data_IF_621510730949
#
_entry.id   IF_621510730949
#
_cell.length_a   1.000
_cell.length_b   1.000
_cell.length_c   1.000
_cell.angle_alpha   90.00
_cell.angle_beta   90.00
_cell.angle_gamma   90.00
#
_symmetry.space_group_name_H-M   'P 1'
#
loop_
_entity.id
_entity.type
_entity.pdbx_description
1 polymer ?
#
# COMPACT_ATOMS: atom_id res chain seq x y z
N UNK A 1 -21.74 18.24 -35.49
CA UNK A 1 -20.45 18.56 -34.69
C UNK A 1 -20.84 18.81 -33.33
N UNK A 2 -21.46 18.03 -32.65
CA UNK A 2 -21.32 18.62 -30.62
C UNK A 2 -19.93 18.04 -30.32
N UNK A 3 -18.76 19.65 -30.39
CA UNK A 3 -17.67 18.87 -29.08
C UNK A 3 -18.47 18.83 -27.71
N UNK A 4 -17.57 17.97 -27.24
CA UNK A 4 -17.74 17.54 -25.57
C UNK A 4 -17.93 19.18 -24.47
N UNK A 5 -19.60 19.53 -24.37
CA UNK A 5 -19.24 21.19 -23.49
C UNK A 5 -18.73 20.73 -22.08
N UNK A 6 -18.62 19.22 -21.72
CA UNK A 6 -17.89 19.05 -20.39
C UNK A 6 -16.51 18.29 -20.45
N UNK A 7 -15.86 18.29 -19.41
CA UNK A 7 -14.58 17.40 -19.31
C UNK A 7 -15.40 16.38 -18.24
N UNK A 8 -14.70 14.67 -18.37
CA UNK A 8 -15.31 14.28 -17.34
C UNK A 8 -14.87 14.23 -15.92
N UNK A 9 -15.41 14.35 -15.44
CA UNK A 9 -15.43 14.19 -14.07
C UNK A 9 -13.89 13.56 -13.02
N UNK A 10 -13.95 12.60 -13.71
CA UNK A 10 -12.32 11.61 -13.00
C UNK A 10 -11.54 11.96 -13.86
N UNK A 11 -11.24 12.22 -15.12
CA UNK A 11 -10.52 12.64 -15.64
C UNK A 11 -9.75 13.63 -15.39
N UNK A 12 -10.80 15.09 -15.04
CA UNK A 12 -10.30 16.12 -14.88
C UNK A 12 -9.74 16.14 -13.23
N UNK A 13 -9.88 15.37 -12.34
CA UNK A 13 -9.41 14.74 -10.94
C UNK A 13 -8.01 14.48 -11.20
N UNK A 14 -7.89 13.73 -12.15
CA UNK A 14 -6.49 13.37 -12.27
C UNK A 14 -5.23 14.15 -13.24
N UNK A 15 -5.96 14.70 -13.92
CA UNK A 15 -5.36 16.43 -14.37
C UNK A 15 -4.89 17.32 -12.82
N UNK A 16 -6.62 17.56 -12.04
CA UNK A 16 -5.76 18.07 -10.79
C UNK A 16 -4.35 17.41 -10.23
N UNK A 17 -4.96 16.13 -9.87
CA UNK A 17 -3.21 15.24 -9.49
C UNK A 17 -2.21 15.85 -9.69
N UNK A 18 -2.19 16.00 -11.15
CA UNK A 18 -0.70 16.17 -11.96
C UNK A 18 -0.17 17.71 -11.70
N UNK A 19 -1.33 18.54 -11.23
CA UNK A 19 -0.38 19.91 -10.68
C UNK A 19 -0.40 19.67 -9.28
N UNK A 20 -1.01 18.79 -8.79
CA UNK A 20 -0.25 18.57 -7.54
C UNK A 20 1.24 18.41 -7.43
N UNK A 21 1.36 17.22 -8.21
CA UNK A 21 2.61 16.42 -8.84
C UNK A 21 3.76 17.96 -9.09
N UNK A 22 3.39 18.43 -9.55
CA UNK A 22 4.23 19.90 -10.56
C UNK A 22 4.55 20.42 -8.95
N UNK A 23 3.97 21.09 -8.18
CA UNK A 23 4.43 21.67 -7.24
C UNK A 23 5.43 20.82 -6.03
N UNK A 24 5.35 19.47 -5.91
CA UNK A 24 6.05 18.73 -5.84
C UNK A 24 7.35 18.85 -6.67
N UNK A 25 7.83 19.14 -7.67
CA UNK A 25 8.71 18.75 -8.68
C UNK A 25 9.11 20.31 -8.67
N UNK A 26 8.56 21.52 -8.30
CA UNK A 26 8.81 22.87 -8.55
C UNK A 26 9.74 23.22 -7.40
N UNK A 27 11.11 23.39 -8.26
CA UNK A 27 12.34 23.81 -7.14
C UNK A 27 12.36 24.90 -6.79
N UNK A 28 11.44 25.88 -6.83
CA UNK A 28 11.32 27.40 -6.42
C UNK A 28 10.75 27.03 -4.78
N UNK A 29 10.06 25.88 -4.53
CA UNK A 29 9.51 25.66 -2.79
C UNK A 29 10.65 24.81 -2.44
N UNK A 30 10.52 25.65 -1.01
CA UNK A 30 11.04 24.69 0.37
C UNK A 30 11.33 23.31 0.31
N UNK A 31 12.46 22.55 0.24
CA UNK A 31 12.58 21.13 0.28
C UNK A 31 11.45 20.32 1.03
N UNK A 32 11.02 20.75 2.03
CA UNK A 32 10.15 19.69 2.99
C UNK A 32 7.96 20.09 2.55
N UNK A 33 8.76 21.27 1.72
CA UNK A 33 7.00 21.81 1.21
C UNK A 33 6.77 20.60 -0.16
N UNK A 34 8.06 20.45 -1.10
CA UNK A 34 8.15 19.77 -2.12
C UNK A 34 7.67 18.11 -1.48
N UNK A 35 8.23 17.73 -0.99
CA UNK A 35 8.07 16.62 0.15
C UNK A 35 6.51 16.37 0.52
N UNK A 36 6.14 17.72 0.87
CA UNK A 36 5.01 17.73 1.62
C UNK A 36 3.70 17.44 0.41
N UNK A 37 3.89 18.01 -0.93
CA UNK A 37 3.25 18.01 -2.03
C UNK A 37 3.38 16.41 -2.73
N UNK A 38 4.43 15.68 -2.56
CA UNK A 38 3.89 14.20 -2.70
C UNK A 38 3.42 13.42 -2.31
N UNK A 39 3.35 13.58 -0.66
CA UNK A 39 2.82 12.80 0.25
C UNK A 39 1.25 13.42 0.16
N UNK A 40 0.47 14.48 -0.36
CA UNK A 40 -0.60 14.84 -0.38
C UNK A 40 -0.88 14.19 -2.06
N UNK A 41 -0.01 14.07 -2.70
CA UNK A 41 -0.73 13.49 -4.45
C UNK A 41 -0.70 11.85 -3.71
N UNK A 42 -0.54 11.30 -2.71
CA UNK A 42 -0.38 9.83 -2.63
C UNK A 42 -1.58 9.82 -1.51
N UNK A 43 -2.25 10.30 -0.90
CA UNK A 43 -3.19 10.59 0.21
C UNK A 43 -4.46 11.13 -0.88
N UNK A 44 -3.98 11.60 -1.98
CA UNK A 44 -5.30 12.19 -2.82
C UNK A 44 -5.84 10.91 -3.98
N UNK A 45 -4.67 10.28 -4.27
CA UNK A 45 -4.39 8.79 -5.02
C UNK A 45 -5.11 7.88 -3.85
N UNK A 46 -5.23 7.83 -2.89
CA UNK A 46 -5.74 6.75 -1.67
C UNK A 46 -7.14 6.90 -2.14
N UNK A 47 -7.53 8.35 -1.31
CA UNK A 47 -9.09 8.45 -1.55
C UNK A 47 -9.97 8.62 -3.08
N UNK A 48 -9.14 8.80 -3.73
CA UNK A 48 -9.79 8.32 -5.24
C UNK A 48 -9.61 7.06 -5.34
N UNK A 49 -9.12 6.05 -5.10
CA UNK A 49 -9.27 4.60 -5.56
C UNK A 49 -10.20 3.84 -4.58
N UNK A 50 -10.23 4.36 -3.38
CA UNK A 50 -11.16 3.90 -1.72
C UNK A 50 -12.66 4.95 -2.41
N UNK A 51 -13.12 5.49 -3.41
CA UNK A 51 -14.02 6.42 -3.54
C UNK A 51 -14.76 6.41 -4.64
N UNK A 52 -13.91 6.51 -5.69
CA UNK A 52 -13.89 6.73 -7.29
C UNK A 52 -14.17 5.62 -8.45
N UNK A 53 -13.02 5.20 -7.83
CA UNK A 53 -12.89 3.73 -8.83
C UNK A 53 -13.79 2.78 -8.99
N UNK A 54 -14.20 2.33 -7.23
CA UNK A 54 -15.26 1.34 -7.18
C UNK A 54 -16.68 1.58 -7.90
N UNK A 55 -17.05 3.22 -7.99
CA UNK A 55 -17.87 3.25 -8.78
C UNK A 55 -18.23 3.34 -10.12
N UNK A 56 -17.03 4.03 -10.29
CA UNK A 56 -16.80 3.68 -12.13
C UNK A 56 -16.31 2.40 -12.80
N UNK A 57 -16.29 1.58 -11.92
CA UNK A 57 -16.32 -0.01 -12.05
C UNK A 57 -17.90 -0.66 -11.87
N UNK A 58 -18.46 -0.25 -11.03
CA UNK A 58 -20.30 -0.43 -10.74
C UNK A 58 -20.62 0.27 -12.30
N UNK A 59 -20.69 1.49 -12.32
CA UNK A 59 -20.88 1.57 -13.48
C UNK A 59 -20.79 1.45 -15.30
N UNK A 60 -19.26 1.04 -15.13
CA UNK A 60 -19.04 0.10 -15.83
C UNK A 60 -19.92 -1.43 -16.58
N UNK A 61 -19.96 -2.14 -15.42
CA UNK A 61 -20.48 -3.43 -15.18
C UNK A 61 -22.23 -3.51 -15.07
N UNK A 62 -22.62 -1.95 -15.36
CA UNK A 62 -24.28 -1.84 -15.33
C UNK A 62 -24.95 -1.61 -16.95
N UNK A 63 -25.93 -1.83 -17.39
CA UNK A 63 -26.49 -1.79 -18.58
C UNK A 63 -26.41 -0.37 -19.27
N UNK A 64 -26.40 0.27 -18.38
CA UNK A 64 -25.86 1.68 -19.25
C UNK A 64 -24.33 2.06 -19.42
N UNK A 65 -23.58 1.70 -19.56
CA UNK A 65 -22.46 1.85 -19.73
C UNK A 65 -21.57 3.24 -20.45
N UNK A 66 -22.22 4.17 -20.77
CA UNK A 66 -21.91 4.98 -21.53
C UNK A 66 -21.64 6.12 -20.28
N UNK A 67 -21.02 7.45 -20.39
CA UNK A 67 -20.97 8.58 -19.74
C UNK A 67 -21.98 9.88 -20.40
N UNK A 68 -22.07 11.20 -19.82
CA UNK A 68 -22.95 12.24 -20.36
C UNK A 68 -22.10 12.64 -21.72
N UNK A 69 -20.75 12.34 -21.66
CA UNK A 69 -19.21 12.79 -22.74
C UNK A 69 -19.71 11.76 -23.78
N UNK A 70 -19.83 10.80 -23.58
CA UNK A 70 -19.93 9.77 -24.82
C UNK A 70 -18.71 8.67 -24.79
N UNK A 71 -18.18 8.82 -23.71
CA UNK A 71 -17.28 7.98 -23.16
C UNK A 71 -17.84 6.43 -22.15
N UNK A 72 -17.63 5.33 -22.22
CA UNK A 72 -17.47 4.09 -22.27
C UNK A 72 -17.00 3.89 -20.24
N UNK A 73 -17.51 3.92 -19.57
CA UNK A 73 -17.11 3.81 -18.29
C UNK A 73 -15.15 2.73 -18.30
N UNK A 74 -15.50 1.97 -19.15
CA UNK A 74 -14.40 1.42 -19.42
C UNK A 74 -12.87 2.14 -20.17
N UNK A 75 -13.39 2.81 -21.02
CA UNK A 75 -12.63 3.74 -21.59
C UNK A 75 -11.77 4.68 -20.56
N UNK A 76 -12.78 5.37 -19.72
CA UNK A 76 -12.41 5.98 -18.28
C UNK A 76 -11.65 5.49 -17.18
N UNK A 77 -11.83 4.21 -17.15
CA UNK A 77 -11.41 3.46 -16.07
C UNK A 77 -9.84 3.06 -16.86
N UNK A 78 -9.88 3.18 -17.80
CA UNK A 78 -9.06 2.79 -18.90
C UNK A 78 -7.12 3.87 -18.47
N UNK A 79 -8.05 4.97 -19.30
CA UNK A 79 -7.47 6.80 -18.91
C UNK A 79 -6.71 6.95 -18.11
N UNK A 80 -7.65 6.70 -16.53
CA UNK A 80 -7.90 6.86 -15.08
C UNK A 80 -6.39 6.11 -14.83
N UNK A 81 -6.18 4.97 -14.99
CA UNK A 81 -5.15 3.69 -15.06
C UNK A 81 -3.92 4.22 -15.78
N UNK A 82 -3.72 4.18 -16.74
CA UNK A 82 -2.69 5.37 -17.82
C UNK A 82 -2.47 6.42 -17.05
N UNK A 83 -2.91 7.34 -16.28
CA UNK A 83 -2.80 8.49 -15.68
C UNK A 83 -2.42 8.41 -14.27
N UNK A 84 -3.14 7.76 -13.78
CA UNK A 84 -2.35 7.06 -12.63
C UNK A 84 -1.08 6.91 -12.70
N UNK A 85 -0.58 5.29 -13.16
CA UNK A 85 0.81 4.93 -13.33
C UNK A 85 1.85 5.86 -13.94
N UNK A 86 1.48 6.84 -14.64
CA UNK A 86 2.46 8.05 -15.17
C UNK A 86 2.65 8.64 -13.30
N UNK A 87 1.97 9.17 -12.85
CA UNK A 87 2.00 9.93 -11.85
C UNK A 87 2.76 9.16 -11.26
N UNK A 88 2.51 8.18 -10.60
CA UNK A 88 3.22 7.45 -9.47
C UNK A 88 4.69 6.95 -10.05
N UNK A 89 4.79 7.17 -11.76
CA UNK A 89 6.62 6.75 -11.70
C UNK A 89 7.42 8.49 -11.46
N UNK A 90 6.89 9.57 -12.03
CA UNK A 90 7.17 10.35 -12.12
C UNK A 90 7.15 11.40 -10.41
N UNK A 91 6.38 10.56 -9.75
CA UNK A 91 6.25 11.20 -7.77
C UNK A 91 7.61 10.26 -7.27
N UNK A 92 7.76 8.93 -7.78
CA UNK A 92 8.99 8.24 -6.85
C UNK A 92 10.03 8.27 -8.06
N UNK A 93 10.08 9.11 -9.41
CA UNK A 93 11.62 9.40 -9.52
C UNK A 93 11.59 10.84 -9.14
N UNK A 94 10.80 11.78 -8.99
CA UNK A 94 11.18 13.16 -8.19
C UNK A 94 11.60 12.53 -7.04
N UNK A 95 10.96 11.80 -5.80
CA UNK A 95 11.27 11.68 -4.20
C UNK A 95 13.19 10.81 -4.88
N UNK A 96 13.14 9.73 -5.66
CA UNK A 96 14.59 9.23 -5.70
C UNK A 96 15.78 9.66 -6.09
N UNK A 97 15.29 10.45 -6.36
CA UNK A 97 16.61 11.09 -7.63
C UNK A 97 16.66 12.70 -7.31
N UNK A 98 15.87 12.97 -6.71
CA UNK A 98 15.72 14.87 -6.06
C UNK A 98 15.75 15.05 -4.75
N UNK A 99 14.47 14.34 -4.03
CA UNK A 99 14.33 14.81 -2.83
C UNK A 99 14.77 14.20 -1.62
N UNK A 100 15.11 12.91 -2.28
CA UNK A 100 15.77 11.83 -0.78
C UNK A 100 17.66 12.54 -1.06
N UNK A 101 18.54 12.86 -2.18
CA UNK A 101 19.57 13.23 -2.41
C UNK A 101 19.53 14.39 -1.85
N UNK A 102 18.98 15.60 -1.86
CA UNK A 102 18.60 16.80 -1.39
C UNK A 102 18.12 17.03 0.40
N UNK A 103 18.19 15.75 0.84
CA UNK A 103 17.85 15.78 2.18
C UNK A 103 19.18 15.31 2.45
N UNK A 104 20.04 14.25 1.95
CA UNK A 104 21.13 13.59 2.13
C UNK A 104 21.99 14.92 2.37
N UNK A 105 21.94 15.45 1.22
CA UNK A 105 22.65 16.77 0.82
C UNK A 105 23.08 17.92 2.40
N UNK A 106 21.66 17.81 3.30
CA UNK A 106 21.07 18.58 4.37
C UNK A 106 21.63 17.63 5.34
N UNK A 107 21.84 16.86 5.64
CA UNK A 107 22.13 15.85 6.89
C UNK A 107 21.31 15.28 7.49
N UNK A 108 20.10 14.85 6.65
CA UNK A 108 19.18 14.29 7.03
C UNK A 108 19.12 13.09 6.22
N UNK A 109 19.76 11.65 6.13
CA UNK A 109 19.97 10.54 5.50
C UNK A 109 18.78 9.34 5.56
N UNK A 110 18.17 9.10 5.13
CA UNK A 110 17.18 7.70 4.84
C UNK A 110 18.28 6.70 4.14
N UNK A 111 18.67 6.31 4.76
CA UNK A 111 19.58 4.88 4.02
C UNK A 111 19.10 3.78 4.09
N UNK A 112 19.86 2.91 2.83
CA UNK A 112 19.53 1.56 2.64
C UNK A 112 20.63 1.00 4.20
N UNK A 113 19.71 -0.14 4.06
CA UNK A 113 19.98 -1.00 5.40
C UNK A 113 21.48 -1.44 5.15
N UNK A 114 21.91 -2.06 3.90
CA UNK A 114 22.87 -2.28 3.35
C UNK A 114 24.21 -1.80 3.49
N UNK A 115 23.77 -0.30 3.00
CA UNK A 115 24.71 0.90 3.39
C UNK A 115 25.62 1.37 5.01
N UNK A 116 24.84 0.77 5.73
CA UNK A 116 25.19 0.56 7.48
C UNK A 116 26.45 0.32 7.77
N UNK A 117 27.23 0.79 8.67
CA UNK A 117 28.60 0.29 8.95
C UNK A 117 28.04 -0.65 10.00
N UNK A 118 29.09 -1.56 10.90
CA UNK A 118 29.10 -2.62 11.95
C UNK A 118 28.34 -2.23 13.19
N UNK A 119 28.65 -0.84 13.84
CA UNK A 119 28.13 -0.30 14.79
C UNK A 119 26.57 -0.02 14.69
N UNK A 120 26.35 0.57 13.27
CA UNK A 120 25.05 1.20 13.32
C UNK A 120 24.27 0.19 12.39
N UNK A 121 24.29 -0.84 12.48
CA UNK A 121 23.74 -2.47 11.97
C UNK A 121 23.56 -2.87 13.32
N UNK A 122 24.18 -3.03 13.90
CA UNK A 122 23.74 -3.73 15.35
C UNK A 122 23.58 -2.79 16.41
N UNK A 123 22.68 -1.59 16.24
CA UNK A 123 22.32 -0.71 16.65
C UNK A 123 20.74 -0.80 16.47
N UNK A 124 20.62 -1.07 14.97
CA UNK A 124 19.37 -1.48 14.26
C UNK A 124 18.92 -2.48 14.36
N UNK A 125 20.06 -3.53 14.52
CA UNK A 125 19.68 -4.85 14.76
C UNK A 125 18.98 -5.19 16.84
N UNK A 126 19.34 -4.30 17.43
CA UNK A 126 18.93 -4.16 19.02
C UNK A 126 17.58 -3.45 18.89
N UNK A 127 17.52 -2.09 18.18
CA UNK A 127 15.45 -1.78 17.72
C UNK A 127 15.19 -3.00 17.47
N UNK A 128 15.55 -3.35 16.30
CA UNK A 128 14.63 -4.60 15.98
C UNK A 128 14.40 -5.71 17.57
N UNK A 129 15.18 -6.04 17.75
CA UNK A 129 14.67 -7.18 18.76
C UNK A 129 14.11 -6.47 19.97
N UNK A 130 14.00 -5.34 20.29
CA UNK A 130 13.58 -5.03 21.38
C UNK A 130 12.05 -4.21 21.18
N UNK A 131 11.88 -3.55 19.98
CA UNK A 131 11.02 -3.04 19.33
C UNK A 131 10.12 -3.30 18.64
N UNK A 132 10.52 -4.25 17.19
CA UNK A 132 9.64 -4.01 16.50
C UNK A 132 9.28 -5.65 16.68
N UNK A 133 10.19 -6.95 16.61
CA UNK A 133 10.13 -7.86 16.50
C UNK A 133 9.25 -8.59 17.55
N UNK A 134 9.14 -7.92 19.06
CA UNK A 134 7.73 -8.36 19.74
C UNK A 134 6.34 -8.35 19.45
N UNK A 135 6.65 -7.39 18.43
CA UNK A 135 5.18 -7.51 18.36
C UNK A 135 4.65 -7.44 17.30
N UNK A 136 5.31 -7.97 16.36
CA UNK A 136 5.49 -8.87 15.34
C UNK A 136 4.60 -9.92 15.00
N UNK A 137 3.18 -10.49 13.77
CA UNK A 137 2.65 -11.52 13.68
C UNK A 137 3.10 -12.04 12.45
N UNK A 138 3.55 -13.02 11.95
CA UNK A 138 3.48 -13.51 11.11
C UNK A 138 1.78 -14.89 11.01
N UNK A 139 1.09 -14.06 9.71
CA UNK A 139 -0.27 -14.90 9.91
C UNK A 139 -0.24 -15.89 8.56
N UNK A 140 0.10 -17.48 8.60
CA UNK A 140 0.39 -18.22 7.45
C UNK A 140 -1.18 -18.51 6.95
N UNK A 141 -1.56 -18.35 5.73
CA UNK A 141 -2.68 -19.10 5.02
C UNK A 141 -2.50 -20.14 4.30
N UNK A 142 -3.27 -21.43 5.27
CA UNK A 142 -3.27 -22.56 4.15
C UNK A 142 -4.80 -22.67 3.41
N UNK A 143 -4.81 -23.98 3.13
CA UNK A 143 -6.06 -24.05 2.00
C UNK A 143 -7.50 -24.16 3.50
N UNK A 144 -6.74 -24.12 4.39
CA UNK A 144 -7.90 -24.80 5.63
C UNK A 144 -8.70 -23.46 6.07
N UNK A 145 -7.54 -22.31 6.16
CA UNK A 145 -8.03 -21.02 7.11
C UNK A 145 -8.03 -20.04 5.39
N UNK A 146 -9.10 -19.55 5.82
CA UNK A 146 -9.68 -18.44 5.00
C UNK A 146 -8.37 -17.34 4.91
N UNK A 147 -8.18 -16.42 4.05
CA UNK A 147 -7.40 -15.29 3.91
C UNK A 147 -7.13 -14.36 4.94
N UNK A 148 -6.03 -14.08 5.35
CA UNK A 148 -6.39 -13.11 6.83
C UNK A 148 -6.88 -11.72 6.16
N UNK A 149 -8.03 -11.38 7.24
CA UNK A 149 -8.45 -9.94 6.82
C UNK A 149 -7.22 -8.91 6.98
N UNK A 150 -6.87 -8.16 5.60
CA UNK A 150 -5.77 -6.84 5.39
C UNK A 150 -6.65 -6.04 5.30
N UNK A 151 -5.77 -5.23 6.55
CA UNK A 151 -6.41 -3.61 6.82
C UNK A 151 -5.97 -2.52 6.17
N UNK A 152 -7.21 -1.89 5.58
CA UNK A 152 -7.11 -0.60 3.92
C UNK A 152 -5.85 0.29 4.46
N UNK A 153 -4.88 0.16 3.78
CA UNK A 153 -3.95 0.97 3.70
C UNK A 153 -3.00 0.65 4.47
N UNK A 154 -2.79 -0.54 5.20
CA UNK A 154 -1.63 -1.16 6.16
C UNK A 154 -0.62 -1.42 4.62
N UNK A 155 0.59 -1.44 5.74
CA UNK A 155 1.88 -1.80 5.18
C UNK A 155 2.04 -3.25 5.76
N UNK A 156 2.20 -4.56 4.22
CA UNK A 156 2.38 -5.70 4.73
C UNK A 156 3.65 -6.58 4.02
N UNK A 157 4.11 -6.98 4.74
CA UNK A 157 5.23 -8.08 3.81
C UNK A 157 4.65 -9.08 3.75
N UNK A 158 4.17 -9.83 2.72
CA UNK A 158 4.06 -10.71 1.87
C UNK A 158 5.15 -11.69 1.39
N UNK A 159 5.17 -12.91 1.51
CA UNK A 159 6.20 -14.19 1.14
C UNK A 159 5.30 -15.41 1.36
N UNK A 160 6.21 -16.62 0.13
CA UNK A 160 6.05 -17.44 0.74
C UNK A 160 7.07 -18.49 1.25
N UNK A 161 6.59 -19.38 1.87
CA UNK A 161 7.32 -20.06 2.25
C UNK A 161 6.99 -21.46 2.23
N UNK A 162 8.24 -22.71 2.01
CA UNK A 162 8.38 -23.81 2.04
C UNK A 162 8.25 -24.71 3.46
N UNK A 163 7.59 -25.17 3.93
CA UNK A 163 7.12 -26.24 5.05
C UNK A 163 7.54 -27.80 4.70
N UNK A 164 8.15 -28.40 5.18
CA UNK A 164 7.76 -30.45 5.22
C UNK A 164 6.71 -30.49 5.76
N UNK A 165 5.97 -30.78 5.26
CA UNK A 165 4.58 -31.50 5.98
C UNK A 165 5.01 -32.44 6.79
N UNK A 166 3.98 -32.79 7.89
CA UNK A 166 4.80 -33.95 8.90
C UNK A 166 4.32 -35.28 7.98
N UNK A 167 4.98 -36.22 8.18
CA UNK A 167 5.02 -37.28 7.17
C UNK A 167 3.64 -38.43 7.28
N UNK A 168 3.01 -38.02 8.39
CA UNK A 168 1.63 -38.31 8.09
C UNK A 168 0.21 -37.54 7.51
N UNK A 169 0.57 -36.41 6.94
CA UNK A 169 0.17 -35.34 6.53
C UNK A 169 0.87 -35.40 5.13
N UNK A 170 2.37 -35.91 4.83
CA UNK A 170 2.46 -36.11 3.51
C UNK A 170 2.20 -37.21 2.53
N UNK A 171 1.93 -38.42 3.08
CA UNK A 171 1.47 -39.66 3.18
C UNK A 171 0.20 -39.49 2.61
N UNK A 172 -0.79 -38.60 3.21
CA UNK A 172 -2.33 -38.39 2.58
C UNK A 172 -2.20 -37.63 1.58
N UNK A 173 -1.68 -36.70 1.63
CA UNK A 173 -1.72 -35.88 0.53
C UNK A 173 -0.87 -35.70 -0.57
N UNK A 174 -0.19 -37.14 -0.27
CA UNK A 174 0.85 -37.45 -1.83
C UNK A 174 1.83 -36.48 -2.21
N UNK A 175 2.00 -35.58 -1.08
CA UNK A 175 3.27 -34.42 -1.34
C UNK A 175 3.92 -34.18 -0.47
N UNK A 176 5.25 -33.97 -0.41
CA UNK A 176 6.40 -34.34 0.97
C UNK A 176 6.67 -32.51 1.27
N UNK A 177 6.17 -31.64 0.69
CA UNK A 177 6.49 -30.01 0.83
C UNK A 177 5.01 -29.30 0.32
N UNK A 178 4.79 -28.54 1.29
CA UNK A 178 3.43 -27.72 0.99
C UNK A 178 4.03 -25.99 0.89
N UNK A 179 3.61 -24.93 -0.42
CA UNK A 179 4.11 -24.01 0.21
C UNK A 179 2.39 -22.85 1.02
N UNK A 180 3.75 -22.48 1.80
CA UNK A 180 1.82 -21.62 2.28
C UNK A 180 2.65 -19.77 1.99
N UNK A 181 1.21 -19.24 1.73
CA UNK A 181 1.49 -17.87 1.89
C UNK A 181 1.39 -17.29 3.43
N UNK A 182 2.28 -16.47 3.62
CA UNK A 182 3.06 -15.83 5.11
C UNK A 182 2.64 -14.27 4.92
N UNK A 183 1.48 -13.32 5.46
CA UNK A 183 1.41 -12.38 5.71
C UNK A 183 1.64 -11.45 6.87
N UNK A 184 3.08 -10.26 6.70
CA UNK A 184 3.34 -9.86 8.05
C UNK A 184 2.65 -8.41 7.65
N UNK A 185 1.96 -7.90 8.63
CA UNK A 185 1.22 -6.51 8.96
C UNK A 185 2.29 -5.99 9.95
N UNK A 186 2.59 -4.54 9.03
CA UNK A 186 3.41 -3.55 9.99
C UNK A 186 2.25 -2.92 10.90
N UNK A 187 2.48 -3.06 12.34
CA UNK A 187 1.42 -2.17 12.68
C UNK A 187 1.97 -0.24 12.92
N UNK A 188 0.56 -0.04 12.42
CA UNK A 188 0.79 1.56 12.41
C UNK A 188 1.22 2.58 13.54
N UNK A 189 1.53 1.63 14.27
CA UNK A 189 1.69 2.63 15.60
C UNK A 189 3.57 2.63 15.66
N UNK A 190 3.79 1.69 15.49
CA UNK A 190 5.48 1.72 14.91
C UNK A 190 6.03 2.67 14.22
N UNK A 191 7.33 3.53 14.51
CA UNK A 191 7.82 4.07 13.28
C UNK A 191 8.48 3.88 12.09
N UNK A 192 7.76 4.82 10.91
CA UNK A 192 7.98 4.09 9.80
C UNK A 192 9.45 4.25 9.43
N UNK A 193 10.36 5.29 10.22
CA UNK A 193 11.64 5.18 10.06
C UNK A 193 12.16 4.68 11.37
N UNK A 194 13.68 3.93 11.40
CA UNK A 194 14.36 3.43 12.41
C UNK A 194 15.23 4.36 12.80
N UNK A 195 15.52 4.99 13.52
CA UNK A 195 16.87 5.81 13.95
C UNK A 195 18.02 4.87 14.00
N UNK A 196 19.37 5.38 13.73
CA UNK A 196 20.50 5.21 13.56
C UNK A 196 21.38 5.22 14.66
N UNK A 197 21.26 4.64 15.98
CA UNK A 197 22.23 4.73 17.03
C UNK A 197 23.57 5.66 16.48
N UNK A 198 24.06 6.91 17.36
CA UNK A 198 25.38 7.26 16.82
C UNK A 198 25.07 8.51 15.85
N UNK A 199 24.13 8.21 15.50
CA UNK A 199 23.93 9.21 13.84
C UNK A 199 22.65 10.29 14.41
N UNK A 200 22.58 11.90 14.22
CA UNK A 200 21.38 12.40 15.01
C UNK A 200 20.38 12.58 13.43
N UNK A 201 20.19 12.22 12.36
CA UNK A 201 19.40 12.34 11.89
C UNK A 201 19.24 11.47 10.12
N UNK A 202 20.17 10.14 10.83
CA UNK A 202 20.08 9.03 9.84
C UNK A 202 18.83 7.32 10.55
N UNK A 203 18.54 7.43 9.20
CA UNK A 203 17.19 6.85 9.39
C UNK A 203 17.22 5.48 8.01
N UNK A 204 16.87 4.23 8.66
CA UNK A 204 16.62 3.14 7.93
C UNK A 204 14.88 3.06 7.86
N UNK A 205 14.30 2.95 6.48
CA UNK A 205 12.94 2.25 6.59
C UNK A 205 12.71 1.16 7.30
N UNK A 206 11.37 0.89 7.56
CA UNK A 206 11.25 -0.31 8.51
C UNK A 206 10.90 -1.51 7.93
N UNK A 207 10.60 -1.49 7.15
CA UNK A 207 10.43 -2.88 6.17
C UNK A 207 12.21 -3.27 6.05
N UNK A 208 12.90 -2.72 5.78
CA UNK A 208 14.16 -3.05 5.18
C UNK A 208 14.73 -4.07 6.69
N UNK A 209 14.51 -3.51 8.02
CA UNK A 209 14.87 -3.86 9.35
C UNK A 209 14.10 -5.29 9.13
N UNK A 210 12.80 -5.30 8.99
CA UNK A 210 11.93 -6.14 9.18
C UNK A 210 12.33 -7.57 7.95
N UNK A 211 12.61 -6.86 6.66
CA UNK A 211 12.81 -8.32 6.02
C UNK A 211 14.48 -8.75 6.31
N UNK A 212 15.05 -7.98 6.37
CA UNK A 212 16.48 -8.23 6.93
C UNK A 212 16.53 -9.68 7.94
N UNK A 213 15.67 -9.03 9.02
CA UNK A 213 15.25 -10.26 10.15
C UNK A 213 14.44 -10.83 9.87
N UNK A 214 13.69 -11.28 8.72
CA UNK A 214 12.62 -12.11 8.59
C UNK A 214 13.07 -13.46 9.44
N UNK A 215 13.63 -14.31 9.26
CA UNK A 215 14.04 -15.63 9.83
C UNK A 215 13.59 -15.80 11.14
N UNK A 216 13.99 -14.27 11.57
CA UNK A 216 13.48 -14.57 13.24
C UNK A 216 12.19 -14.56 13.52
N UNK A 217 11.06 -14.26 12.69
CA UNK A 217 10.01 -14.30 12.47
C UNK A 217 9.15 -15.53 11.68
N UNK A 218 9.95 -15.87 10.86
CA UNK A 218 9.61 -17.09 10.03
C UNK A 218 10.34 -17.73 9.86
N UNK A 219 11.15 -18.42 10.08
CA UNK A 219 12.23 -19.41 10.03
C UNK A 219 13.10 -19.79 9.25
N UNK A 220 11.65 -20.41 8.22
CA UNK A 220 12.09 -21.03 6.97
C UNK A 220 11.56 -19.96 5.79
N UNK A 221 11.44 -18.54 6.03
CA UNK A 221 11.53 -17.69 5.28
C UNK A 221 13.45 -16.94 4.64
N UNK A 222 13.72 -16.40 3.72
CA UNK A 222 14.86 -15.43 3.38
C UNK A 222 14.15 -14.10 3.03
N UNK A 223 14.83 -13.27 2.92
CA UNK A 223 14.88 -12.03 2.46
C UNK A 223 14.62 -11.96 1.14
N UNK A 224 15.25 -12.47 0.55
CA UNK A 224 14.88 -12.51 -0.87
C UNK A 224 13.58 -13.01 -1.50
N UNK A 225 12.39 -13.57 -0.70
CA UNK A 225 10.80 -14.18 -0.54
C UNK A 225 10.12 -13.15 -0.09
N UNK A 226 10.52 -12.31 0.45
CA UNK A 226 9.82 -10.81 1.19
C UNK A 226 9.70 -9.87 -0.09
N UNK A 227 7.96 -9.58 -0.41
CA UNK A 227 7.36 -8.77 -1.07
C UNK A 227 6.70 -7.52 -0.28
N UNK A 228 6.79 -6.07 -0.28
CA UNK A 228 5.98 -5.50 0.09
C UNK A 228 4.66 -5.00 -0.59
N UNK A 229 3.57 -4.83 0.41
CA UNK A 229 2.32 -4.59 -0.69
C UNK A 229 1.24 -3.76 0.64
N UNK A 230 0.73 -3.26 -0.42
CA UNK A 230 -0.52 -2.54 0.57
C UNK A 230 -1.75 -2.43 -0.44
N UNK A 231 -2.95 -2.70 0.39
CA UNK A 231 -3.79 -2.96 -0.35
C UNK A 231 -4.72 -1.65 -0.02
N UNK A 232 -5.71 -1.23 -1.23
CA UNK A 232 -6.85 -0.63 -0.93
C UNK A 232 -7.90 -0.80 -1.07
N UNK A 233 -8.93 -0.67 -0.25
CA UNK A 233 -10.32 -1.14 0.01
C UNK A 233 -11.39 -0.12 -0.74
N UNK A 234 -12.54 -0.66 -1.47
CA UNK A 234 -13.41 0.42 -1.33
C UNK A 234 -13.97 1.14 0.27
N UNK A 235 -14.47 2.07 -0.11
CA UNK A 235 -14.93 2.87 1.56
C UNK A 235 -16.40 3.43 1.47
N UNK A 236 -16.81 3.07 0.17
CA UNK A 236 -18.01 3.58 -0.36
C UNK A 236 -19.23 2.82 0.90
N UNK A 237 -19.85 3.47 1.39
CA UNK A 237 -20.88 2.88 1.95
C UNK A 237 -22.46 3.32 1.45
N UNK A 238 -22.94 3.06 0.83
CA UNK A 238 -24.29 2.98 -0.07
C UNK A 238 -25.35 3.18 1.16
N UNK A 239 -25.70 4.32 1.83
CA UNK A 239 -26.69 4.49 2.71
C UNK A 239 -27.91 4.46 1.85
N UNK A 240 -28.24 2.92 1.30
CA UNK A 240 -29.54 3.23 0.84
C UNK A 240 -31.10 3.80 1.83
N UNK A 241 -31.06 4.94 1.51
CA UNK A 241 -32.45 5.82 2.24
C UNK A 241 -33.95 4.99 1.92
N UNK A 242 -34.03 3.64 2.51
CA UNK A 242 -35.60 3.20 3.32
C UNK A 242 -34.89 2.90 4.87
N UNK A 243 -36.01 2.51 5.54
CA UNK A 243 -36.35 2.31 7.09
C UNK A 243 -35.29 2.72 8.32
N UNK A 244 -36.53 3.30 8.98
CA UNK A 244 -35.34 3.37 10.17
C UNK A 244 -35.14 2.32 11.02
N UNK A 245 -35.76 1.27 10.82
CA UNK A 245 -35.75 0.40 11.99
C UNK A 245 -34.42 -1.09 11.50
N UNK A 246 -33.96 -0.92 10.05
CA UNK A 246 -33.43 -1.73 9.63
C UNK A 246 -31.89 -0.98 9.44
N UNK A 247 -31.14 0.48 9.61
CA UNK A 247 -30.01 0.73 9.69
C UNK A 247 -29.47 0.52 10.07
N UNK A 248 -29.55 0.08 11.61
CA UNK A 248 -28.72 -0.04 12.84
C UNK A 248 -28.06 -1.60 12.18
N UNK A 249 -28.53 -2.29 11.80
CA UNK A 249 -28.35 -4.13 11.57
C UNK A 249 -27.67 -3.54 9.86
N UNK A 250 -28.25 -3.07 8.75
CA UNK A 250 -27.85 -2.66 7.64
C UNK A 250 -26.41 -2.07 7.66
N UNK A 251 -26.02 -1.00 8.92
CA UNK A 251 -24.84 -0.75 9.29
C UNK A 251 -23.92 -1.69 9.38
N UNK A 252 -24.71 -2.35 10.45
CA UNK A 252 -23.59 -3.61 10.73
C UNK A 252 -23.10 -4.50 9.71
N UNK A 253 -24.28 -4.82 8.91
CA UNK A 253 -23.30 -5.55 7.81
C UNK A 253 -22.91 -4.57 6.93
N UNK A 254 -23.10 -3.59 6.41
CA UNK A 254 -21.91 -2.67 5.79
C UNK A 254 -20.78 -2.01 6.10
N UNK A 255 -20.60 -2.31 7.34
CA UNK A 255 -19.61 -2.24 8.33
C UNK A 255 -18.64 -3.75 7.91
N UNK A 256 -18.89 -4.44 7.75
CA UNK A 256 -18.49 -5.87 8.05
C UNK A 256 -18.30 -6.40 6.13
N UNK A 257 -19.35 -5.71 5.19
CA UNK A 257 -19.37 -6.12 3.85
C UNK A 257 -18.09 -5.05 3.53
N UNK A 258 -18.22 -3.97 4.11
CA UNK A 258 -16.80 -2.99 3.59
C UNK A 258 -15.85 -3.75 4.15
N UNK A 259 -15.51 -3.90 5.41
CA UNK A 259 -13.89 -4.61 5.96
C UNK A 259 -13.38 -6.16 4.76
N UNK A 260 -14.85 -6.63 4.17
CA UNK A 260 -14.16 -7.46 2.67
C UNK A 260 -14.34 -6.96 1.46
N UNK A 261 -14.82 -5.24 1.19
CA UNK A 261 -14.39 -4.72 0.12
C UNK A 261 -13.62 -5.04 -0.87
N UNK A 262 -13.36 -5.10 -2.38
CA UNK A 262 -13.07 -5.49 -2.97
C UNK A 262 -11.16 -5.05 -3.34
N UNK A 263 -10.26 -5.28 -3.75
CA UNK A 263 -8.90 -4.78 -3.71
C UNK A 263 -9.00 -3.88 -5.11
N UNK A 264 -8.76 -2.38 -4.48
CA UNK A 264 -8.56 -1.68 -5.42
C UNK A 264 -7.32 -0.81 -6.04
N UNK A 265 -6.26 -1.42 -5.30
CA UNK A 265 -5.07 -0.81 -5.56
C UNK A 265 -4.02 -1.70 -5.18
#
# INVERSE_FOLDING_TARGET
RGGARFFHRDLSLAAFFRRVLEEGQNDRLPLLERLKFLAILSSNLDEFFMVRVPRLKEKRDAPQSIDREGLSFGQVLSEVRRRVIELTDLQAECLTSEIIPALRARGVDVADLRDLDEEESDSVERYFESQIGPVLTAQAVDPTHPFPYISNGSLNIGLFVRAELPAKVAKTMGVGCEEFFVSIEIPSFLPRFVPVEGSEHKYVPIEQVITANIAKIAPAAKESDCHLFRRTRDAAIELRESESVELVERLKEHIKAGRLGGVER
#
